data_IF_182197068392
#
_entry.id   IF_182197068392
#
_cell.length_a   1.000
_cell.length_b   1.000
_cell.length_c   1.000
_cell.angle_alpha   90.00
_cell.angle_beta   90.00
_cell.angle_gamma   90.00
#
_symmetry.space_group_name_H-M   'P 1'
#
loop_
_entity.id
_entity.type
_entity.pdbx_description
1 polymer ?
#
# COMPACT_ATOMS: atom_id res chain seq x y z
N UNK A 1 -19.43 17.06 -20.71
CA UNK A 1 -20.19 16.30 -19.67
C UNK A 1 -19.56 15.86 -18.68
N UNK A 2 -19.89 16.09 -17.66
CA UNK A 2 -19.24 15.07 -16.24
C UNK A 2 -19.97 13.60 -16.64
N UNK A 3 -19.28 12.49 -17.09
CA UNK A 3 -19.10 11.35 -16.88
C UNK A 3 -20.09 10.67 -15.71
N UNK A 4 -21.18 9.77 -15.65
CA UNK A 4 -21.93 9.52 -14.78
C UNK A 4 -20.86 8.38 -14.08
N UNK A 5 -21.43 8.17 -13.01
CA UNK A 5 -20.44 7.12 -12.16
C UNK A 5 -20.46 6.07 -13.08
N UNK A 6 -19.21 5.41 -12.63
CA UNK A 6 -18.38 4.44 -12.71
C UNK A 6 -19.13 2.73 -11.93
N UNK A 7 -19.18 2.07 -12.65
CA UNK A 7 -19.50 0.29 -12.22
C UNK A 7 -18.57 0.57 -10.96
N UNK A 8 -17.55 1.03 -11.06
CA UNK A 8 -16.78 1.08 -9.10
C UNK A 8 -17.57 1.96 -8.64
N UNK A 9 -17.74 2.76 -9.01
CA UNK A 9 -18.44 4.10 -8.46
C UNK A 9 -19.37 3.55 -7.49
N UNK A 10 -20.42 3.02 -8.03
CA UNK A 10 -21.95 2.13 -7.63
C UNK A 10 -21.78 1.38 -6.96
N UNK A 11 -20.43 0.13 -6.96
CA UNK A 11 -20.26 -0.72 -6.12
C UNK A 11 -19.69 -0.21 -5.06
N UNK A 12 -18.89 0.77 -4.76
CA UNK A 12 -17.90 1.71 -3.78
C UNK A 12 -19.29 1.92 -2.90
N UNK A 13 -20.22 3.04 -3.23
CA UNK A 13 -21.35 3.32 -2.97
C UNK A 13 -22.32 2.23 -2.28
N UNK A 14 -22.62 1.07 -2.95
CA UNK A 14 -23.55 0.02 -2.54
C UNK A 14 -22.94 -0.31 -1.11
N UNK A 15 -21.53 -0.69 -1.26
CA UNK A 15 -20.98 -1.45 -0.17
C UNK A 15 -20.98 -0.72 1.14
N UNK A 16 -20.38 0.77 0.43
CA UNK A 16 -21.18 1.45 2.34
C UNK A 16 -22.37 1.35 2.71
N UNK A 17 -23.27 1.66 1.97
CA UNK A 17 -25.06 1.98 2.31
C UNK A 17 -25.43 0.62 3.03
N UNK A 18 -25.09 -0.74 2.69
CA UNK A 18 -25.22 -1.93 2.86
C UNK A 18 -24.30 -1.95 3.90
N UNK A 19 -23.28 -1.32 4.64
CA UNK A 19 -22.62 -1.89 5.44
C UNK A 19 -21.77 -3.15 5.37
N UNK A 20 -20.89 -2.86 4.37
CA UNK A 20 -19.95 -3.93 3.42
C UNK A 20 -18.69 -3.59 4.23
N UNK A 21 -18.45 -1.91 4.18
CA UNK A 21 -17.51 -1.64 4.62
C UNK A 21 -17.58 -0.02 5.30
N UNK A 22 -16.95 0.96 6.49
CA UNK A 22 -17.48 1.73 6.87
C UNK A 22 -15.41 2.25 6.94
N UNK A 23 -15.32 3.84 7.00
CA UNK A 23 -14.26 4.62 7.17
C UNK A 23 -13.88 3.88 8.46
N UNK A 24 -12.58 3.96 8.69
CA UNK A 24 -12.18 3.55 10.34
C UNK A 24 -11.79 4.72 11.21
N UNK A 25 -12.63 4.79 12.38
CA UNK A 25 -12.66 6.10 13.17
C UNK A 25 -13.67 6.92 12.39
N UNK A 26 -15.13 6.30 11.74
CA UNK A 26 -15.87 7.67 10.84
C UNK A 26 -16.47 8.70 12.02
N UNK A 27 -16.77 8.01 13.25
CA UNK A 27 -17.06 9.48 14.45
C UNK A 27 -16.22 10.17 14.74
N UNK A 28 -14.92 10.36 14.32
CA UNK A 28 -13.65 11.01 14.08
C UNK A 28 -13.84 11.80 12.67
N UNK A 29 -14.41 11.34 11.60
CA UNK A 29 -14.36 12.31 10.32
C UNK A 29 -13.85 11.14 9.53
N UNK A 30 -13.39 9.95 9.39
CA UNK A 30 -12.67 8.44 8.97
C UNK A 30 -11.51 9.09 8.85
N UNK A 31 -10.58 7.72 8.49
CA UNK A 31 -9.34 7.94 7.55
C UNK A 31 -9.63 7.55 6.69
N UNK A 32 -9.02 8.02 5.53
CA UNK A 32 -9.08 8.40 4.11
C UNK A 32 -8.39 6.80 3.52
N UNK A 33 -7.40 5.79 4.07
CA UNK A 33 -6.84 4.96 3.81
C UNK A 33 -7.37 3.52 4.64
N UNK A 34 -7.62 3.80 5.69
CA UNK A 34 -8.06 2.57 6.81
C UNK A 34 -9.69 2.13 7.05
N UNK A 35 -9.94 1.30 6.52
CA UNK A 35 -11.75 0.29 6.41
C UNK A 35 -11.77 -0.69 7.22
N UNK A 36 -13.09 -0.33 7.86
CA UNK A 36 -13.23 -1.63 8.92
C UNK A 36 -14.53 -2.02 8.14
N UNK A 37 -14.51 -3.85 8.12
CA UNK A 37 -15.41 -4.56 7.93
C UNK A 37 -16.87 -4.64 8.69
N UNK A 38 -18.07 -3.94 7.80
CA UNK A 38 -18.98 -4.43 9.03
C UNK A 38 -19.66 -5.89 8.34
N UNK A 39 -20.80 -5.98 9.10
CA UNK A 39 -21.27 -7.75 9.34
C UNK A 39 -21.60 -8.25 7.79
N UNK A 40 -21.82 -7.58 6.83
CA UNK A 40 -22.01 -8.08 5.48
C UNK A 40 -20.35 -8.37 4.81
N UNK A 41 -19.33 -7.06 5.47
CA UNK A 41 -18.53 -7.44 4.55
C UNK A 41 -17.38 -8.23 5.34
N UNK A 42 -17.28 -8.59 6.49
CA UNK A 42 -16.50 -9.37 7.85
C UNK A 42 -16.74 -11.29 6.67
N UNK A 43 -18.35 -11.30 6.75
CA UNK A 43 -18.85 -12.60 6.13
C UNK A 43 -18.23 -12.87 4.86
N UNK A 44 -18.36 -11.89 4.02
CA UNK A 44 -17.50 -12.04 2.59
C UNK A 44 -16.09 -12.11 2.48
N UNK A 45 -15.34 -11.30 3.05
CA UNK A 45 -14.02 -11.51 3.34
C UNK A 45 -13.77 -12.72 3.91
N UNK A 46 -14.17 -13.52 5.19
CA UNK A 46 -14.16 -14.59 5.64
C UNK A 46 -14.13 -16.00 4.23
N UNK A 47 -15.23 -15.85 4.20
CA UNK A 47 -15.69 -16.31 2.69
C UNK A 47 -14.46 -16.97 1.66
N UNK A 48 -14.09 -15.50 0.93
CA UNK A 48 -12.98 -15.39 0.43
C UNK A 48 -11.74 -15.82 0.65
N UNK A 49 -11.27 -15.74 2.00
CA UNK A 49 -10.49 -15.81 2.60
C UNK A 49 -10.23 -18.04 2.81
N UNK A 50 -10.94 -18.19 3.21
CA UNK A 50 -11.57 -20.05 3.08
C UNK A 50 -11.12 -20.27 2.12
N UNK A 51 -12.39 -19.84 0.78
CA UNK A 51 -12.03 -20.09 -0.68
C UNK A 51 -10.46 -20.33 -1.24
N UNK A 52 -9.80 -19.31 -0.96
CA UNK A 52 -8.57 -18.82 -1.14
C UNK A 52 -7.75 -19.69 -0.59
N UNK A 53 -7.57 -20.42 0.53
CA UNK A 53 -6.85 -20.96 1.69
C UNK A 53 -7.16 -22.53 1.32
N UNK A 54 -8.54 -23.00 1.14
CA UNK A 54 -8.94 -24.34 0.16
C UNK A 54 -8.36 -24.49 -1.02
N UNK A 55 -8.17 -23.94 -1.88
CA UNK A 55 -7.77 -23.96 -2.85
C UNK A 55 -5.72 -23.82 -2.74
N UNK A 56 -5.33 -23.13 -2.14
CA UNK A 56 -4.28 -22.61 -2.95
C UNK A 56 -3.10 -23.62 -1.38
N UNK A 57 -3.39 -23.85 -0.68
CA UNK A 57 -2.89 -24.75 0.46
C UNK A 57 -3.52 -26.27 1.03
N UNK A 58 -4.72 -25.87 1.30
CA UNK A 58 -5.09 -27.33 1.66
C UNK A 58 -5.60 -28.40 0.62
N UNK A 59 -5.82 -28.19 -0.53
CA UNK A 59 -6.05 -28.85 -2.21
C UNK A 59 -4.54 -29.50 -2.74
N UNK A 60 -3.27 -28.92 -1.82
CA UNK A 60 -2.30 -29.01 -2.79
C UNK A 60 -1.61 -29.86 -1.63
N UNK A 61 -0.52 -30.93 -2.40
CA UNK A 61 0.18 -31.84 -1.44
C UNK A 61 1.37 -31.13 -1.39
N UNK A 62 1.88 -30.24 -2.17
CA UNK A 62 3.17 -29.27 -2.50
C UNK A 62 3.81 -27.71 -1.60
N UNK A 63 2.35 -28.01 -0.49
CA UNK A 63 2.25 -26.37 -0.06
C UNK A 63 1.58 -26.85 1.37
N UNK A 64 2.73 -26.15 2.37
CA UNK A 64 2.02 -25.83 3.68
C UNK A 64 1.64 -24.41 3.94
N UNK A 65 0.65 -24.33 4.97
CA UNK A 65 0.38 -23.18 5.76
C UNK A 65 1.10 -22.59 6.33
N UNK A 66 1.68 -21.21 6.15
CA UNK A 66 1.91 -20.10 7.35
C UNK A 66 1.62 -19.10 7.44
N UNK A 67 1.38 -18.57 8.52
CA UNK A 67 0.85 -17.42 8.78
C UNK A 67 1.67 -16.34 9.68
N UNK A 68 2.52 -15.54 9.47
CA UNK A 68 3.75 -14.59 9.81
C UNK A 68 3.20 -13.37 10.77
N UNK A 69 4.25 -13.05 11.85
CA UNK A 69 3.54 -11.56 12.35
C UNK A 69 3.47 -10.53 11.34
N UNK A 70 1.84 -9.90 11.65
CA UNK A 70 2.36 -8.17 10.62
C UNK A 70 3.06 -7.53 11.22
N UNK A 71 3.91 -7.31 12.12
CA UNK A 71 5.14 -6.68 12.11
C UNK A 71 6.36 -7.37 12.74
N UNK A 72 7.38 -7.04 11.65
CA UNK A 72 8.53 -7.92 11.58
C UNK A 72 9.59 -6.75 11.65
N UNK A 73 10.59 -7.22 12.40
CA UNK A 73 12.05 -6.11 12.61
C UNK A 73 12.22 -5.81 11.93
N UNK A 74 13.23 -4.69 11.95
CA UNK A 74 14.15 -3.72 10.79
C UNK A 74 15.33 -4.76 10.17
N UNK A 75 15.70 -5.62 10.19
CA UNK A 75 16.59 -5.96 9.79
C UNK A 75 16.11 -7.07 8.45
N UNK A 76 15.02 -7.50 8.69
CA UNK A 76 14.25 -8.56 6.91
C UNK A 76 14.17 -7.58 6.08
N UNK A 77 13.57 -5.96 6.58
CA UNK A 77 13.51 -5.27 5.46
C UNK A 77 14.66 -4.40 5.15
N UNK A 78 15.66 -4.57 5.92
CA UNK A 78 17.44 -4.22 5.13
C UNK A 78 18.09 -4.86 4.34
N UNK A 79 17.52 -6.64 5.10
CA UNK A 79 18.36 -7.44 3.81
C UNK A 79 17.15 -7.92 2.59
N UNK A 80 16.02 -7.25 2.34
CA UNK A 80 15.13 -7.74 1.63
C UNK A 80 15.24 -6.06 0.87
N UNK A 81 15.90 -4.81 1.61
CA UNK A 81 16.00 -4.10 0.26
C UNK A 81 15.26 -3.01 0.32
N UNK A 82 13.55 -3.33 1.08
CA UNK A 82 12.96 -2.64 1.17
C UNK A 82 13.20 -0.65 2.01
N UNK A 83 14.09 -0.89 2.73
CA UNK A 83 14.70 0.49 3.87
C UNK A 83 14.83 1.19 2.67
N UNK A 84 15.51 0.69 2.15
CA UNK A 84 16.10 1.89 0.71
C UNK A 84 15.41 1.88 -0.48
N UNK A 85 14.72 1.17 -0.78
CA UNK A 85 14.33 1.36 -2.14
C UNK A 85 12.39 1.76 -2.54
N UNK A 86 11.90 1.20 -0.69
CA UNK A 86 10.69 1.64 -0.69
C UNK A 86 10.09 2.83 -0.52
N UNK A 87 10.82 3.75 -0.91
CA UNK A 87 10.79 5.65 -0.87
C UNK A 87 10.18 6.03 -2.29
N UNK A 88 8.85 6.64 -2.10
CA UNK A 88 8.46 7.54 -3.54
C UNK A 88 8.92 8.86 -3.45
N UNK A 89 9.11 9.37 -4.54
CA UNK A 89 9.84 10.83 -4.60
C UNK A 89 7.94 11.46 -4.29
N UNK A 90 7.23 11.75 -3.67
CA UNK A 90 6.03 13.09 -3.55
C UNK A 90 6.55 14.07 -3.66
N UNK A 91 6.01 14.95 -4.43
CA UNK A 91 5.68 16.20 -4.69
C UNK A 91 4.26 16.86 -4.76
N UNK A 92 4.21 18.01 -4.21
CA UNK A 92 2.43 18.57 -3.46
C UNK A 92 2.31 19.63 -4.55
N UNK A 93 1.36 20.30 -5.38
CA UNK A 93 1.15 21.05 -6.09
C UNK A 93 0.41 22.13 -5.36
N UNK A 94 1.44 23.40 -5.56
CA UNK A 94 1.53 24.36 -4.40
C UNK A 94 -0.16 25.24 -4.78
N UNK A 95 -0.90 24.65 -6.06
CA UNK A 95 -2.34 25.44 -6.26
C UNK A 95 -3.29 24.63 -5.42
N UNK A 96 -3.59 23.13 -5.39
CA UNK A 96 -4.78 22.81 -5.30
C UNK A 96 -4.21 21.75 -4.02
N UNK A 97 -3.13 21.30 -3.50
CA UNK A 97 -2.43 20.32 -2.05
C UNK A 97 -2.74 19.54 -2.96
N UNK A 98 -2.65 19.04 -3.99
CA UNK A 98 -2.59 17.48 -4.12
C UNK A 98 -0.73 16.80 -4.42
N UNK A 99 -1.17 15.43 -3.75
CA UNK A 99 0.20 14.96 -3.97
C UNK A 99 -0.23 14.12 -4.90
N UNK A 100 1.29 14.16 -5.50
CA UNK A 100 1.81 12.99 -6.37
C UNK A 100 2.93 12.85 -6.79
N UNK A 101 3.15 11.41 -7.45
CA UNK A 101 4.58 10.75 -7.46
C UNK A 101 5.48 11.68 -8.66
N UNK A 102 6.53 12.05 -8.43
CA UNK A 102 7.07 13.06 -9.33
C UNK A 102 7.95 11.51 -10.39
N UNK A 103 7.86 10.52 -10.08
CA UNK A 103 8.74 9.62 -11.00
C UNK A 103 7.33 9.50 -11.98
N UNK A 104 6.41 8.81 -11.71
CA UNK A 104 5.34 8.39 -12.08
C UNK A 104 4.73 9.57 -13.41
N UNK A 105 4.62 11.19 -12.59
CA UNK A 105 4.50 12.15 -13.86
C UNK A 105 5.51 12.70 -14.70
N UNK A 106 6.67 12.22 -14.34
CA UNK A 106 8.01 11.92 -15.54
C UNK A 106 7.42 10.87 -16.29
N UNK A 107 7.86 9.59 -16.34
CA UNK A 107 7.38 8.90 -16.61
C UNK A 107 6.27 9.01 -18.00
N UNK A 108 4.75 9.18 -17.28
CA UNK A 108 3.80 9.49 -18.21
C UNK A 108 4.51 10.98 -19.09
N UNK A 109 4.84 11.24 -18.73
CA UNK A 109 5.06 13.23 -19.98
C UNK A 109 6.24 12.55 -20.82
N UNK A 110 7.31 11.90 -20.56
CA UNK A 110 8.18 11.31 -21.46
C UNK A 110 7.74 10.29 -22.05
N UNK A 111 6.75 9.53 -21.85
CA UNK A 111 5.83 8.53 -23.03
C UNK A 111 5.28 9.46 -24.02
N UNK A 112 4.27 10.13 -23.33
CA UNK A 112 3.62 11.14 -24.44
C UNK A 112 4.28 12.25 -25.17
N UNK A 113 5.17 12.70 -24.64
CA UNK A 113 6.14 13.56 -25.60
C UNK A 113 7.32 13.10 -26.20
N UNK A 114 7.47 11.57 -26.15
CA UNK A 114 8.82 10.53 -26.86
C UNK A 114 10.04 10.82 -26.78
N UNK A 115 10.40 11.72 -25.46
CA UNK A 115 11.71 12.36 -24.60
C UNK A 115 12.00 11.20 -23.59
N UNK A 116 13.43 11.21 -23.36
CA UNK A 116 14.27 10.50 -22.14
C UNK A 116 13.29 11.34 -20.61
N UNK A 117 13.27 10.52 -20.04
CA UNK A 117 12.62 11.20 -18.54
C UNK A 117 14.41 12.09 -17.55
N UNK A 118 15.25 11.98 -18.07
CA UNK A 118 16.21 12.44 -17.37
C UNK A 118 16.36 13.80 -18.08
N UNK A 119 15.83 14.78 -19.53
CA UNK A 119 15.54 15.74 -19.65
C UNK A 119 14.54 16.60 -19.25
N UNK A 120 13.29 15.64 -18.17
CA UNK A 120 11.81 16.41 -17.89
C UNK A 120 12.41 16.66 -16.23
N UNK A 121 11.65 17.47 -15.55
CA UNK A 121 11.85 18.43 -14.45
C UNK A 121 10.64 18.60 -14.03
N UNK A 122 10.54 18.84 -12.72
CA UNK A 122 9.04 19.26 -12.11
C UNK A 122 8.11 20.28 -12.70
N UNK A 123 9.15 21.55 -13.25
CA UNK A 123 8.53 22.74 -13.98
C UNK A 123 7.94 22.30 -15.09
N UNK A 124 8.25 20.99 -15.53
CA UNK A 124 7.54 20.63 -17.08
C UNK A 124 6.10 19.71 -16.96
N UNK A 125 6.12 19.35 -15.05
CA UNK A 125 5.07 18.64 -14.88
C UNK A 125 3.61 19.51 -14.73
N UNK A 126 2.42 18.83 -15.66
CA UNK A 126 1.07 19.83 -15.39
C UNK A 126 0.21 19.00 -14.08
N UNK A 127 -0.11 19.66 -13.25
CA UNK A 127 -1.06 18.58 -11.89
C UNK A 127 -1.88 18.08 -12.74
N UNK A 128 -2.53 16.56 -12.53
CA UNK A 128 -3.42 15.88 -12.91
C UNK A 128 -4.85 16.43 -12.32
N UNK A 129 -4.93 17.25 -10.94
CA UNK A 129 -6.14 17.78 -10.30
C UNK A 129 -6.37 19.44 -10.74
N UNK A 130 -5.75 20.07 -11.25
CA UNK A 130 -5.64 21.64 -11.81
C UNK A 130 -5.39 21.65 -12.81
N UNK A 131 -4.55 21.21 -13.27
CA UNK A 131 -3.94 21.82 -14.83
C UNK A 131 -2.36 22.74 -14.82
N UNK A 132 -2.65 23.14 -13.53
CA UNK A 132 -1.52 24.10 -13.02
C UNK A 132 -0.44 23.59 -13.34
N UNK A 133 0.94 24.13 -14.29
CA UNK A 133 2.56 23.33 -14.47
C UNK A 133 2.89 23.96 -13.75
N UNK A 134 4.03 23.48 -13.30
CA UNK A 134 5.83 23.73 -13.00
C UNK A 134 5.29 24.10 -11.36
N UNK A 135 4.40 24.46 -10.56
CA UNK A 135 3.75 24.85 -9.28
C UNK A 135 3.90 23.87 -8.16
N UNK A 136 5.46 22.90 -8.24
CA UNK A 136 5.24 21.69 -7.30
C UNK A 136 6.32 22.40 -5.93
N UNK A 137 6.13 21.44 -4.89
CA UNK A 137 7.32 21.23 -4.05
C UNK A 137 8.54 20.51 -4.44
N UNK A 138 9.61 21.00 -3.54
CA UNK A 138 10.76 19.65 -3.88
C UNK A 138 10.37 18.62 -3.54
N UNK A 139 10.03 17.58 -3.96
CA UNK A 139 10.54 16.06 -4.21
C UNK A 139 10.74 15.96 -2.71
N UNK A 140 10.01 15.09 -1.81
CA UNK A 140 10.39 14.69 -0.08
C UNK A 140 10.29 13.05 -0.60
N UNK A 141 10.97 12.32 -0.45
CA UNK A 141 11.06 10.69 0.21
C UNK A 141 10.26 10.61 1.09
N UNK A 142 8.93 9.72 0.55
CA UNK A 142 7.77 9.17 1.35
C UNK A 142 8.69 7.90 1.44
N UNK A 143 8.60 7.38 2.66
CA UNK A 143 8.39 5.54 2.84
C UNK A 143 7.18 4.95 3.22
N UNK A 144 7.32 4.06 2.37
CA UNK A 144 5.49 2.99 2.51
C UNK A 144 5.90 2.49 3.33
N UNK A 145 7.00 2.51 4.20
CA UNK A 145 7.45 1.03 5.07
C UNK A 145 6.58 2.04 6.21
N UNK A 146 5.58 1.43 6.77
CA UNK A 146 4.56 1.55 8.11
C UNK A 146 5.57 1.46 9.07
N UNK A 147 5.98 2.33 10.03
CA UNK A 147 7.11 1.95 11.48
C UNK A 147 6.13 1.79 12.37
N UNK A 148 6.57 0.99 13.46
CA UNK A 148 6.09 0.85 14.77
C UNK A 148 7.52 0.43 16.13
N UNK A 149 7.08 0.71 16.55
CA UNK A 149 8.46 0.33 18.19
C UNK A 149 7.82 -0.76 18.88
N UNK A 150 8.59 -2.02 19.25
CA UNK A 150 8.38 -2.70 20.33
C UNK A 150 9.28 -2.00 21.68
N UNK A 151 8.83 -2.12 22.69
CA UNK A 151 9.50 -2.02 24.04
C UNK A 151 9.15 -0.28 24.37
N UNK A 152 9.56 0.16 25.80
CA UNK A 152 9.02 0.96 26.50
C UNK A 152 9.70 2.39 25.58
N UNK A 153 10.65 2.18 25.12
CA UNK A 153 11.79 3.27 24.14
C UNK A 153 11.16 3.64 22.55
N UNK A 154 10.78 4.58 22.13
CA UNK A 154 11.37 4.60 20.77
C UNK A 154 12.84 4.71 20.42
N UNK A 155 13.50 3.95 20.34
CA UNK A 155 15.21 3.60 19.11
C UNK A 155 15.17 3.14 18.49
N UNK A 156 16.24 2.86 18.09
CA UNK A 156 16.64 1.98 16.75
C UNK A 156 16.33 0.35 17.50
N UNK A 157 16.65 0.19 18.70
CA UNK A 157 16.70 -0.93 18.75
C UNK A 157 15.09 -2.01 18.83
N UNK A 158 14.07 -0.98 19.09
CA UNK A 158 13.09 -1.28 19.35
C UNK A 158 12.29 -0.90 17.73
N UNK A 159 12.84 -0.75 16.80
CA UNK A 159 12.05 -0.43 15.16
C UNK A 159 11.69 -1.59 14.84
N UNK A 160 10.19 -1.08 14.60
CA UNK A 160 9.91 -2.25 13.30
C UNK A 160 9.07 -2.04 12.57
N UNK A 161 8.87 -2.88 11.67
CA UNK A 161 7.68 -1.96 10.24
C UNK A 161 6.36 -3.36 10.29
N UNK A 162 5.37 -2.64 9.71
CA UNK A 162 4.23 -3.73 9.12
C UNK A 162 4.79 -3.72 7.96
N UNK A 163 4.09 -4.94 8.09
CA UNK A 163 4.76 -5.61 6.87
C UNK A 163 4.00 -5.29 5.22
N UNK A 164 4.59 -4.71 4.07
CA UNK A 164 4.10 -4.23 3.25
C UNK A 164 3.82 -5.37 2.15
N UNK A 165 4.41 -6.07 2.25
CA UNK A 165 4.15 -7.95 1.47
C UNK A 165 4.29 -8.86 2.54
N UNK A 166 3.98 -10.27 2.34
CA UNK A 166 4.22 -11.50 2.65
C UNK A 166 5.60 -12.31 2.36
N UNK A 167 6.00 -12.24 1.41
CA UNK A 167 6.79 -12.82 0.77
C UNK A 167 8.51 -12.99 1.99
N UNK A 168 8.92 -12.06 2.70
CA UNK A 168 9.67 -12.31 3.42
C UNK A 168 9.30 -12.91 5.03
N UNK A 169 8.28 -12.86 5.15
CA UNK A 169 7.69 -13.80 6.23
C UNK A 169 8.12 -15.16 5.89
N UNK A 170 7.59 -15.59 4.94
CA UNK A 170 7.77 -17.03 4.10
C UNK A 170 9.27 -17.01 4.19
N UNK A 171 10.17 -16.60 3.77
CA UNK A 171 12.12 -16.88 3.78
C UNK A 171 12.39 -16.67 5.03
N UNK A 172 12.31 -16.17 5.62
CA UNK A 172 12.36 -16.04 7.48
C UNK A 172 12.13 -17.37 8.29
N UNK A 173 10.85 -17.57 7.76
CA UNK A 173 10.31 -18.90 8.49
C UNK A 173 10.99 -20.17 7.67
N UNK A 174 11.89 -20.24 5.94
CA UNK A 174 11.69 -21.18 5.95
C UNK A 174 12.39 -22.26 6.51
N UNK A 175 13.51 -22.51 7.64
CA UNK A 175 14.14 -23.50 8.34
C UNK A 175 13.54 -24.22 9.28
N UNK A 176 12.58 -22.87 9.74
CA UNK A 176 11.69 -23.00 10.36
C UNK A 176 10.82 -24.44 10.08
N UNK A 177 9.62 -24.11 9.06
CA UNK A 177 9.12 -25.16 8.33
C UNK A 177 9.76 -25.99 7.84
N UNK A 178 10.89 -25.89 7.89
CA UNK A 178 11.69 -27.43 7.26
C UNK A 178 11.36 -28.58 8.57
N UNK A 179 11.55 -27.84 9.38
CA UNK A 179 12.21 -28.31 10.96
C UNK A 179 11.02 -29.00 11.18
N UNK A 180 10.06 -28.33 11.53
CA UNK A 180 8.77 -28.71 12.15
C UNK A 180 7.85 -29.73 11.13
N UNK A 181 8.09 -29.38 9.84
CA UNK A 181 7.14 -30.80 9.15
C UNK A 181 7.63 -31.63 8.84
N UNK A 182 7.94 -32.75 9.96
CA UNK A 182 7.92 -34.14 9.33
C UNK A 182 7.09 -35.11 9.30
#
# INVERSE_FOLDING_TARGET
MAKGPSRLDNVISLAKRRGFVFPCGDIYGGTRSAWDYGPLGVELKENIKRAWWNAMVRRRADVVGLDSSVILPREVWVASGHVKAFTDPLIECLNCHKRAREDQLIEELAEKKGVEESSLTTADLACPNCGVRGQWTEPRAFSGLLKTYLGPVDDEAGLHYLRPETAQGIFINYANVMNAAR
#
